data_IF_195727180047
#
_entry.id   IF_195727180047
#
_cell.length_a   1.000
_cell.length_b   1.000
_cell.length_c   1.000
_cell.angle_alpha   90.00
_cell.angle_beta   90.00
_cell.angle_gamma   90.00
#
_symmetry.space_group_name_H-M   'P 1'
#
loop_
_entity.id
_entity.type
_entity.pdbx_description
1 polymer ?
#
# COMPACT_ATOMS: atom_id res chain seq x y z
N UNK A 1 -1.89 22.76 -24.63
CA UNK A 1 -2.24 21.22 -25.29
C UNK A 1 -2.07 20.14 -24.56
N UNK A 2 -1.23 20.67 -23.11
CA UNK A 2 -1.09 19.35 -22.15
C UNK A 2 -2.63 19.55 -21.56
N UNK A 3 -3.33 20.42 -21.07
CA UNK A 3 -5.46 20.58 -20.93
C UNK A 3 -6.10 19.90 -21.74
N UNK A 4 -5.94 20.20 -23.10
CA UNK A 4 -6.73 19.34 -23.88
C UNK A 4 -6.41 17.75 -23.77
N UNK A 5 -5.23 16.87 -23.98
CA UNK A 5 -4.79 15.69 -23.94
C UNK A 5 -5.67 15.62 -22.71
N UNK A 6 -5.36 16.13 -21.35
CA UNK A 6 -5.47 15.64 -20.21
C UNK A 6 -7.14 15.43 -20.40
N UNK A 7 -8.02 16.41 -20.69
CA UNK A 7 -9.43 16.69 -20.90
C UNK A 7 -10.33 15.33 -21.59
N UNK A 8 -9.20 14.80 -22.71
CA UNK A 8 -9.59 14.04 -23.40
C UNK A 8 -9.02 12.57 -22.60
N UNK A 9 -8.18 12.46 -22.15
CA UNK A 9 -7.65 11.41 -21.12
C UNK A 9 -9.02 11.13 -20.18
N UNK A 10 -9.19 12.31 -19.49
CA UNK A 10 -10.57 12.10 -18.40
C UNK A 10 -11.75 11.60 -19.16
N UNK A 11 -12.03 12.40 -20.29
CA UNK A 11 -13.43 12.05 -21.08
C UNK A 11 -13.11 10.68 -21.97
N UNK A 12 -11.67 10.29 -22.06
CA UNK A 12 -11.87 9.39 -22.63
C UNK A 12 -12.06 7.80 -21.04
N UNK A 13 -11.17 8.40 -20.02
CA UNK A 13 -11.39 7.62 -18.78
C UNK A 13 -13.01 7.01 -18.28
N UNK A 14 -13.62 8.38 -18.42
CA UNK A 14 -15.47 8.31 -18.22
C UNK A 14 -15.45 7.23 -19.10
N UNK A 15 -15.59 7.87 -20.51
CA UNK A 15 -16.32 7.61 -21.99
C UNK A 15 -15.70 5.39 -21.54
N UNK A 16 -14.48 5.20 -21.01
CA UNK A 16 -14.12 3.79 -21.03
C UNK A 16 -14.18 2.81 -19.86
N UNK A 17 -14.69 3.80 -19.11
CA UNK A 17 -14.75 3.00 -17.90
C UNK A 17 -13.47 2.66 -16.72
N UNK A 18 -12.19 3.62 -17.29
CA UNK A 18 -11.13 3.45 -16.55
C UNK A 18 -10.65 3.09 -15.12
N UNK A 19 -11.00 4.16 -14.69
CA UNK A 19 -10.98 5.37 -13.27
C UNK A 19 -12.21 5.53 -12.95
N UNK A 20 -12.40 5.12 -11.57
CA UNK A 20 -13.96 5.89 -11.05
C UNK A 20 -13.25 6.71 -9.82
N UNK A 21 -13.78 7.46 -9.39
CA UNK A 21 -13.66 8.45 -7.80
C UNK A 21 -14.89 8.05 -7.01
N UNK A 22 -15.11 7.63 -5.64
CA UNK A 22 -15.98 7.12 -5.08
C UNK A 22 -15.59 7.60 -4.06
N UNK A 23 -17.24 8.58 -3.20
CA UNK A 23 -16.89 9.64 -2.43
C UNK A 23 -17.86 8.83 -1.29
N UNK A 24 -18.47 7.54 -1.51
CA UNK A 24 -19.55 6.91 -0.67
C UNK A 24 -21.32 7.30 -0.41
N UNK A 25 -21.51 8.28 -1.60
CA UNK A 25 -22.59 8.78 -1.10
C UNK A 25 -23.50 8.44 -2.28
N UNK A 26 -23.86 7.99 -3.27
CA UNK A 26 -24.27 7.09 -4.20
C UNK A 26 -24.07 5.59 -4.14
N UNK A 27 -25.09 4.65 -4.56
CA UNK A 27 -25.01 3.63 -4.62
C UNK A 27 -24.15 2.76 -6.29
N UNK A 28 -22.80 2.14 -6.00
CA UNK A 28 -22.27 2.06 -7.68
C UNK A 28 -22.69 0.37 -8.17
N UNK A 29 -22.96 0.88 -9.64
CA UNK A 29 -23.49 -0.41 -10.12
C UNK A 29 -22.72 -0.52 -11.03
N UNK A 30 -21.23 0.18 -11.06
CA UNK A 30 -21.05 -0.18 -12.68
C UNK A 30 -20.09 -1.41 -12.99
N UNK A 31 -20.60 -2.17 -14.01
CA UNK A 31 -19.94 -2.96 -15.03
C UNK A 31 -18.42 -2.54 -15.56
N UNK A 32 -17.41 -2.68 -15.43
CA UNK A 32 -16.23 -2.56 -16.58
C UNK A 32 -15.07 -1.94 -15.66
N UNK A 33 -15.07 -1.28 -14.12
CA UNK A 33 -14.21 -0.58 -13.25
C UNK A 33 -13.14 -1.22 -13.57
N UNK A 34 -11.77 -0.88 -13.88
CA UNK A 34 -10.28 -1.54 -13.42
C UNK A 34 -9.55 -0.66 -12.83
N UNK A 35 -9.75 0.52 -11.97
CA UNK A 35 -9.28 1.03 -11.32
C UNK A 35 -10.61 1.98 -10.26
N UNK A 36 -10.19 2.13 -9.04
CA UNK A 36 -10.80 2.23 -8.21
C UNK A 36 -10.49 3.18 -7.15
N UNK A 37 -10.82 4.53 -6.56
CA UNK A 37 -9.84 5.33 -5.80
C UNK A 37 -11.62 5.64 -5.09
N UNK A 38 -11.27 5.13 -3.63
CA UNK A 38 -12.80 5.65 -2.75
C UNK A 38 -11.83 6.40 -1.33
N UNK A 39 -12.30 8.17 -2.04
CA UNK A 39 -12.03 9.33 -0.97
C UNK A 39 -13.14 9.76 -0.01
N UNK A 40 -12.74 10.38 1.00
CA UNK A 40 -13.54 11.11 2.24
C UNK A 40 -13.54 12.48 1.21
N UNK A 41 -14.19 13.39 1.04
CA UNK A 41 -14.82 14.47 0.55
C UNK A 41 -15.35 15.74 1.42
N UNK A 42 -14.88 16.27 1.95
CA UNK A 42 -15.12 17.94 2.67
C UNK A 42 -13.54 19.03 2.71
N UNK A 43 -12.53 18.53 1.79
CA UNK A 43 -11.21 19.75 1.84
C UNK A 43 -11.01 19.79 0.65
N UNK A 44 -11.00 21.21 -0.17
CA UNK A 44 -10.88 21.99 -1.60
C UNK A 44 -10.04 20.63 -2.13
N UNK A 45 -10.50 20.36 -3.40
CA UNK A 45 -9.86 19.73 -4.61
C UNK A 45 -8.56 20.49 -5.04
N UNK A 46 -7.25 20.48 -4.64
CA UNK A 46 -6.67 21.16 -5.43
C UNK A 46 -6.17 19.61 -6.46
N UNK A 47 -6.78 19.63 -7.27
CA UNK A 47 -6.19 18.89 -8.30
C UNK A 47 -5.00 19.22 -8.91
N UNK A 48 -3.90 18.22 -8.73
CA UNK A 48 -3.01 18.10 -9.49
C UNK A 48 -2.94 17.32 -10.37
N UNK A 49 -2.70 17.93 -12.01
CA UNK A 49 -2.34 17.34 -13.03
C UNK A 49 -1.43 16.08 -13.36
N UNK A 50 -1.69 14.89 -13.74
CA UNK A 50 -0.63 14.40 -14.04
C UNK A 50 -1.16 13.22 -15.16
N UNK A 51 -0.63 13.82 -16.76
CA UNK A 51 -0.94 12.59 -17.43
C UNK A 51 0.07 11.11 -17.89
N UNK A 52 -0.83 10.28 -17.96
CA UNK A 52 -0.79 8.76 -18.66
C UNK A 52 0.41 8.04 -17.91
N UNK A 53 0.40 6.65 -17.43
CA UNK A 53 1.12 5.86 -17.73
C UNK A 53 2.08 5.43 -16.18
N UNK A 54 1.97 6.43 -14.96
CA UNK A 54 2.76 6.21 -14.03
C UNK A 54 1.87 6.19 -12.50
N UNK A 55 2.82 5.02 -11.66
CA UNK A 55 2.41 4.73 -10.19
C UNK A 55 2.03 5.47 -9.61
N UNK A 56 1.83 6.57 -9.98
CA UNK A 56 1.56 7.78 -9.16
C UNK A 56 -0.05 7.85 -8.72
N UNK A 57 0.11 7.27 -7.58
CA UNK A 57 -1.50 7.55 -6.75
C UNK A 57 -2.22 9.04 -7.17
N UNK A 58 -3.23 9.05 -7.72
CA UNK A 58 -4.14 10.17 -7.78
C UNK A 58 -3.83 11.50 -6.05
N UNK A 59 -3.53 12.76 -6.05
CA UNK A 59 -3.49 13.38 -4.90
C UNK A 59 -5.04 13.05 -4.29
N UNK A 60 -4.80 12.42 -2.78
CA UNK A 60 -5.41 11.83 -2.15
C UNK A 60 -5.95 13.59 -1.42
N UNK A 61 -7.10 13.79 -1.36
CA UNK A 61 -7.45 15.00 -0.46
C UNK A 61 -8.00 14.29 0.68
N UNK A 62 -8.05 14.17 1.59
CA UNK A 62 -8.93 13.20 2.76
C UNK A 62 -9.08 14.07 4.53
N UNK A 63 -10.39 13.98 4.51
CA UNK A 63 -10.07 13.99 5.83
C UNK A 63 -9.73 13.09 6.96
N UNK A 64 -9.02 13.60 8.02
CA UNK A 64 -8.29 12.41 8.80
C UNK A 64 -9.24 11.78 9.99
N UNK A 65 -10.32 12.84 10.47
CA UNK A 65 -11.58 11.91 11.02
C UNK A 65 -12.38 12.02 10.65
N UNK A 66 -12.52 11.74 9.02
CA UNK A 66 -13.83 11.01 8.64
C UNK A 66 -13.78 9.50 7.98
N UNK A 67 -14.49 8.42 8.68
CA UNK A 67 -14.89 7.13 8.09
C UNK A 67 -15.18 7.14 6.46
N UNK A 68 -14.34 6.29 6.08
CA UNK A 68 -14.69 5.74 4.70
C UNK A 68 -16.18 4.93 4.76
N UNK A 69 -17.12 5.43 3.62
CA UNK A 69 -18.35 4.51 3.72
C UNK A 69 -18.03 3.37 2.03
N UNK A 70 -17.54 2.42 2.97
CA UNK A 70 -16.80 1.16 2.03
C UNK A 70 -17.65 0.14 2.33
N UNK A 71 -19.00 0.19 2.90
CA UNK A 71 -19.92 -0.86 3.08
C UNK A 71 -21.29 -0.77 1.35
N UNK A 72 -21.61 0.36 1.59
CA UNK A 72 -22.05 0.64 -0.32
C UNK A 72 -22.05 -0.01 -1.26
N UNK A 73 -20.28 -0.52 -1.51
CA UNK A 73 -19.56 -1.43 -2.20
C UNK A 73 -19.96 -2.75 -1.99
N UNK A 74 -21.45 -3.14 -1.72
CA UNK A 74 -21.84 -4.27 -1.31
C UNK A 74 -20.96 -5.63 -2.09
N UNK A 75 -20.88 -5.21 -3.42
CA UNK A 75 -19.44 -6.28 -4.30
C UNK A 75 -18.45 -5.50 -5.44
N UNK A 76 -17.56 -4.99 -5.01
CA UNK A 76 -16.83 -4.16 -5.74
C UNK A 76 -16.34 -4.78 -7.27
N UNK A 77 -15.99 -4.34 -8.11
CA UNK A 77 -16.12 -4.54 -9.59
C UNK A 77 -15.15 -6.39 -9.47
N UNK A 78 -15.02 -7.17 -9.97
CA UNK A 78 -14.27 -8.37 -10.37
C UNK A 78 -13.14 -8.46 -10.98
N UNK A 79 -12.96 -7.50 -11.79
CA UNK A 79 -12.27 -7.17 -13.11
C UNK A 79 -10.95 -6.12 -12.02
N UNK A 80 -11.68 -5.36 -10.62
CA UNK A 80 -10.85 -4.53 -10.26
C UNK A 80 -9.14 -4.76 -10.44
N UNK A 81 -8.25 -4.41 -11.08
CA UNK A 81 -6.56 -3.93 -11.16
C UNK A 81 -5.71 -3.17 -9.73
N UNK A 82 -6.48 -2.21 -9.35
CA UNK A 82 -6.38 -1.03 -8.87
C UNK A 82 -7.26 -0.81 -7.70
N UNK A 83 -7.33 -0.37 -6.78
CA UNK A 83 -7.35 0.17 -5.60
C UNK A 83 -6.71 0.47 -4.93
N UNK A 84 -7.02 2.05 -4.61
CA UNK A 84 -6.51 2.72 -4.26
C UNK A 84 -8.00 3.56 -2.84
N UNK A 85 -8.05 2.97 -1.27
CA UNK A 85 -8.56 3.72 -0.19
C UNK A 85 -7.65 4.60 0.55
N UNK A 86 -8.77 6.08 0.93
CA UNK A 86 -7.56 7.30 0.99
C UNK A 86 -9.13 7.93 2.29
N UNK A 87 -8.67 7.41 3.76
CA UNK A 87 -9.42 8.11 4.34
C UNK A 87 -9.82 6.83 5.60
N UNK A 88 -10.13 7.39 6.96
CA UNK A 88 -10.22 6.35 8.20
C UNK A 88 -11.30 5.35 8.10
N UNK A 89 -10.80 3.55 7.93
CA UNK A 89 -11.74 2.39 7.93
C UNK A 89 -11.90 2.30 9.25
N UNK A 90 -13.32 2.23 9.57
CA UNK A 90 -13.76 1.35 10.94
C UNK A 90 -12.97 -0.27 11.28
N UNK A 91 -13.29 -1.11 9.49
CA UNK A 91 -12.45 -2.39 9.83
C UNK A 91 -12.16 -2.61 8.57
N UNK A 92 -11.34 -3.77 8.21
CA UNK A 92 -11.03 -3.88 6.76
C UNK A 92 -12.56 -4.65 6.40
N UNK A 93 -12.67 -3.97 4.58
CA UNK A 93 -14.17 -4.23 4.58
C UNK A 93 -13.81 -6.15 3.74
N UNK A 94 -15.16 -6.69 3.99
CA UNK A 94 -15.93 -8.20 4.14
C UNK A 94 -15.16 -8.28 2.71
N UNK A 95 -15.16 -7.58 1.38
CA UNK A 95 -14.88 -8.07 -0.03
C UNK A 95 -13.65 -7.89 -0.53
N UNK A 96 -12.68 -7.80 0.37
CA UNK A 96 -10.84 -7.18 0.13
C UNK A 96 -10.52 -8.77 -0.32
N UNK A 97 -11.08 -10.00 0.36
CA UNK A 97 -10.60 -11.51 -0.37
C UNK A 97 -11.07 -12.07 -1.70
N UNK A 98 -12.51 -10.50 -2.17
CA UNK A 98 -13.33 -11.49 -3.36
C UNK A 98 -12.34 -10.80 -4.79
N UNK A 99 -11.24 -9.68 -4.24
CA UNK A 99 -10.40 -8.84 -5.17
C UNK A 99 -9.19 -9.60 -6.39
N UNK A 100 -9.81 -10.94 -6.85
CA UNK A 100 -9.32 -11.88 -7.84
C UNK A 100 -8.16 -11.47 -8.39
N UNK A 101 -8.83 -10.63 -9.35
CA UNK A 101 -7.65 -9.64 -10.36
C UNK A 101 -6.67 -8.52 -9.54
N UNK A 102 -6.44 -7.89 -8.74
CA UNK A 102 -6.25 -6.68 -7.62
C UNK A 102 -4.29 -7.48 -8.02
N UNK A 103 -3.89 -6.08 -8.18
CA UNK A 103 -2.55 -6.03 -9.23
C UNK A 103 -1.52 -5.35 -7.57
N UNK A 104 -2.74 -3.88 -7.68
CA UNK A 104 -2.31 -2.81 -6.51
C UNK A 104 -3.41 -2.61 -5.85
N UNK A 105 -2.83 -2.64 -4.39
CA UNK A 105 -3.32 -2.11 -3.38
C UNK A 105 -2.79 -0.68 -2.44
N UNK A 106 -3.20 0.49 -2.68
CA UNK A 106 -3.02 1.32 -1.85
C UNK A 106 -3.67 2.11 -0.65
N UNK A 107 -3.57 1.35 0.40
CA UNK A 107 -4.30 1.61 1.95
C UNK A 107 -3.71 3.13 2.38
N UNK A 108 -4.36 4.39 2.41
CA UNK A 108 -3.38 5.76 2.66
C UNK A 108 -4.73 6.14 4.36
N UNK A 109 -4.40 6.41 4.79
CA UNK A 109 -4.68 7.23 6.04
C UNK A 109 -6.06 6.46 6.72
N UNK A 110 -6.06 5.40 6.54
CA UNK A 110 -7.12 4.02 6.93
C UNK A 110 -6.89 4.19 8.06
N UNK A 111 -5.99 4.41 8.98
CA UNK A 111 -5.83 3.94 10.53
C UNK A 111 -6.36 2.64 11.04
N UNK A 112 -6.33 1.63 10.42
CA UNK A 112 -6.60 0.42 10.88
C UNK A 112 -6.28 -0.31 12.24
N UNK A 113 -6.64 -0.33 13.48
CA UNK A 113 -6.15 -1.56 14.09
C UNK A 113 -5.80 -2.54 14.31
N UNK A 114 -6.82 -3.20 13.76
CA UNK A 114 -6.49 -4.67 13.18
C UNK A 114 -5.60 -5.18 12.48
N UNK A 115 -5.42 -6.22 12.80
CA UNK A 115 -4.13 -6.91 11.56
C UNK A 115 -4.42 -7.32 10.22
N UNK A 116 -3.68 -6.46 9.33
CA UNK A 116 -4.27 -5.76 7.87
C UNK A 116 -3.55 -7.39 6.93
N UNK A 117 -2.44 -7.78 7.34
CA UNK A 117 -2.28 -9.05 6.37
C UNK A 117 -3.09 -10.44 6.44
N UNK A 118 -3.86 -10.54 7.32
CA UNK A 118 -4.60 -12.15 7.41
C UNK A 118 -5.65 -11.60 6.18
N UNK A 119 -6.07 -9.95 5.70
CA UNK A 119 -7.22 -9.86 5.39
C UNK A 119 -6.91 -9.39 3.89
N UNK A 120 -5.28 -9.37 3.41
CA UNK A 120 -5.17 -9.26 2.06
C UNK A 120 -4.05 -10.40 1.97
N UNK A 121 -3.67 -11.41 2.42
CA UNK A 121 -3.14 -12.67 1.96
C UNK A 121 -3.51 -13.11 1.13
N UNK A 122 -5.06 -13.76 0.80
CA UNK A 122 -5.31 -14.22 -0.40
C UNK A 122 -5.49 -13.86 -1.69
N UNK A 123 -5.07 -12.49 -1.81
CA UNK A 123 -4.92 -11.33 -2.90
C UNK A 123 -4.20 -12.40 -3.84
N UNK A 124 -4.69 -13.17 -5.06
CA UNK A 124 -3.62 -13.62 -5.68
C UNK A 124 -2.77 -13.52 -6.80
N UNK A 125 -3.36 -12.14 -7.11
CA UNK A 125 -2.45 -11.52 -8.19
C UNK A 125 -1.73 -10.23 -7.83
N UNK A 126 -2.14 -10.10 -6.44
CA UNK A 126 -0.71 -8.77 -5.82
C UNK A 126 0.29 -8.83 -5.90
N UNK A 127 0.46 -7.28 -7.00
CA UNK A 127 1.86 -7.33 -7.17
C UNK A 127 2.50 -5.92 -6.55
N UNK A 128 1.76 -5.22 -6.05
CA UNK A 128 2.28 -4.00 -4.94
C UNK A 128 1.34 -3.79 -4.01
N UNK A 129 1.56 -3.33 -3.12
CA UNK A 129 1.43 -3.12 -1.35
C UNK A 129 1.81 -1.90 -1.13
N UNK A 130 0.96 -0.84 -0.92
CA UNK A 130 1.93 0.41 0.04
C UNK A 130 0.73 0.68 1.22
N UNK A 131 0.97 0.76 2.13
CA UNK A 131 0.71 1.27 3.07
C UNK A 131 0.84 2.53 4.09
N UNK A 132 0.41 3.05 3.95
CA UNK A 132 0.50 4.89 4.16
C UNK A 132 -0.42 5.71 5.20
N UNK A 133 0.06 5.81 6.33
CA UNK A 133 -0.63 6.01 7.78
C UNK A 133 -1.86 4.99 8.09
N UNK A 134 -1.40 3.58 7.24
CA UNK A 134 -2.57 2.56 6.81
C UNK A 134 -3.01 2.39 8.08
N UNK A 135 -2.10 1.94 9.36
CA UNK A 135 -2.73 0.92 10.25
C UNK A 135 -2.33 1.81 11.53
N UNK A 136 -2.96 1.58 12.83
CA UNK A 136 -2.11 1.68 14.61
C UNK A 136 -1.82 0.59 14.80
N UNK A 137 -0.38 -0.30 14.51
CA UNK A 137 -0.42 -1.56 14.71
C UNK A 137 1.26 -1.53 15.62
N UNK A 138 1.74 -2.00 16.12
CA UNK A 138 3.12 -2.45 16.87
C UNK A 138 4.06 -3.57 15.98
N UNK A 139 2.94 -4.45 15.37
CA UNK A 139 3.58 -5.88 14.74
C UNK A 139 2.77 -5.78 13.37
N UNK A 140 3.29 -5.68 12.55
CA UNK A 140 3.29 -6.08 11.60
C UNK A 140 3.49 -8.11 11.09
N UNK A 141 2.76 -9.08 10.70
CA UNK A 141 3.18 -10.29 10.33
C UNK A 141 2.48 -11.14 9.42
N UNK A 142 3.32 -11.28 8.41
CA UNK A 142 3.45 -11.81 6.88
C UNK A 142 3.48 -13.05 7.33
N UNK A 143 2.36 -14.20 7.44
CA UNK A 143 2.74 -15.66 7.85
C UNK A 143 2.22 -16.27 6.36
N UNK A 144 1.25 -15.76 5.31
CA UNK A 144 0.91 -16.64 4.22
C UNK A 144 0.80 -15.48 3.42
N UNK A 145 0.30 -16.25 1.63
CA UNK A 145 0.55 -15.51 0.88
C UNK A 145 1.21 -14.78 0.07
N UNK A 146 0.62 -13.51 -0.49
CA UNK A 146 1.78 -12.58 -0.87
C UNK A 146 2.48 -13.50 -2.07
N UNK A 147 2.33 -14.51 -2.81
CA UNK A 147 3.46 -14.79 -3.50
C UNK A 147 3.89 -14.49 -5.04
N UNK A 148 2.81 -13.39 -5.27
CA UNK A 148 3.06 -12.45 -6.65
C UNK A 148 3.87 -11.24 -6.11
N UNK A 149 3.63 -10.73 -4.87
CA UNK A 149 4.31 -9.09 -4.33
C UNK A 149 5.95 -8.83 -5.17
N UNK A 150 5.44 -8.11 -5.69
CA UNK A 150 7.13 -7.72 -5.94
C UNK A 150 7.42 -6.33 -5.47
N UNK A 151 6.36 -5.59 -4.64
CA UNK A 151 6.46 -4.07 -4.04
C UNK A 151 5.94 -4.03 -2.96
N UNK A 152 6.40 -3.82 -1.92
CA UNK A 152 5.67 -3.39 -0.43
C UNK A 152 6.55 -1.85 -0.04
N UNK A 153 5.98 -1.31 0.20
CA UNK A 153 6.15 0.16 0.82
C UNK A 153 5.32 0.26 1.68
N UNK A 154 5.57 0.60 3.47
CA UNK A 154 5.61 1.12 4.13
C UNK A 154 5.39 2.61 4.42
N UNK A 155 4.63 3.58 4.80
CA UNK A 155 4.83 5.20 4.91
C UNK A 155 4.16 5.26 5.93
N UNK A 156 4.95 6.19 7.01
CA UNK A 156 3.73 6.64 8.17
C UNK A 156 3.75 5.82 8.97
N UNK A 157 4.12 5.03 9.67
CA UNK A 157 3.51 4.01 10.54
C UNK A 157 4.20 4.07 11.85
N UNK A 158 3.72 5.43 12.27
CA UNK A 158 4.42 5.80 13.88
C UNK A 158 4.22 4.50 14.59
N UNK A 159 3.73 3.72 14.83
CA UNK A 159 3.55 2.66 16.23
C UNK A 159 4.45 1.44 15.80
N UNK A 160 4.73 1.22 14.31
CA UNK A 160 5.58 0.30 14.09
C UNK A 160 6.34 -0.21 14.74
N UNK A 161 6.63 -0.83 15.66
CA UNK A 161 7.75 -1.32 16.46
C UNK A 161 8.93 -3.00 15.18
N UNK A 162 8.38 -3.32 15.04
CA UNK A 162 8.65 -4.86 14.51
C UNK A 162 7.51 -5.51 13.13
N UNK A 163 8.47 -6.30 12.38
CA UNK A 163 8.12 -6.68 11.28
C UNK A 163 8.43 -8.36 11.03
N UNK A 164 7.72 -9.19 10.81
CA UNK A 164 7.83 -10.64 10.70
C UNK A 164 7.03 -11.30 9.41
N UNK A 165 8.15 -11.72 8.70
CA UNK A 165 7.98 -12.46 7.20
C UNK A 165 8.04 -14.05 7.70
N UNK A 166 7.35 -14.85 7.19
CA UNK A 166 7.37 -16.19 7.48
C UNK A 166 8.04 -16.77 6.26
N UNK A 167 8.87 -17.71 6.13
CA UNK A 167 9.44 -18.38 5.11
C UNK A 167 8.59 -19.05 3.93
N UNK A 168 8.69 -18.40 2.68
CA UNK A 168 7.95 -18.50 1.67
C UNK A 168 6.79 -17.52 1.13
N UNK A 169 6.73 -17.15 1.96
CA UNK A 169 5.58 -15.70 2.01
C UNK A 169 5.41 -14.76 0.97
N UNK A 170 6.28 -14.00 0.51
CA UNK A 170 6.98 -12.93 -0.36
C UNK A 170 8.45 -13.44 -1.45
N UNK A 171 8.33 -14.50 -2.27
CA UNK A 171 9.40 -15.02 -2.98
C UNK A 171 9.94 -14.06 -4.02
N UNK A 172 9.06 -13.49 -4.53
CA UNK A 172 9.34 -12.56 -6.01
C UNK A 172 9.56 -10.96 -5.25
N UNK A 173 9.74 -10.44 -4.14
CA UNK A 173 10.14 -9.45 -3.27
C UNK A 173 11.13 -8.96 -4.11
N UNK A 174 11.28 -7.68 -4.83
CA UNK A 174 12.07 -7.21 -5.55
C UNK A 174 11.98 -5.60 -4.70
N UNK A 175 11.33 -4.95 -3.99
CA UNK A 175 11.49 -3.72 -3.40
C UNK A 175 10.58 -3.65 -1.91
N UNK A 176 11.41 -3.51 -0.86
CA UNK A 176 10.94 -3.00 0.05
C UNK A 176 11.61 -1.26 1.00
N UNK A 177 10.26 -1.25 1.09
CA UNK A 177 10.79 0.38 1.18
C UNK A 177 10.09 0.95 2.46
N UNK A 178 10.31 1.56 3.43
CA UNK A 178 10.00 2.07 4.71
C UNK A 178 10.64 3.83 4.66
N UNK A 179 9.45 3.81 5.24
CA UNK A 179 9.57 5.93 5.68
C UNK A 179 9.04 6.46 6.45
N UNK A 180 9.47 7.20 7.70
CA UNK A 180 8.51 7.51 8.74
C UNK A 180 8.19 6.15 9.55
N UNK A 181 8.62 5.18 9.54
CA UNK A 181 8.26 4.14 10.98
C UNK A 181 9.11 4.11 12.20
N UNK A 182 8.94 5.38 12.75
CA UNK A 182 9.50 5.74 13.50
C UNK A 182 10.20 5.17 14.96
N UNK A 183 9.23 4.30 15.17
CA UNK A 183 9.36 3.11 16.29
C UNK A 183 10.03 1.87 15.59
N UNK A 184 10.09 1.63 14.70
CA UNK A 184 10.51 0.69 13.64
C UNK A 184 11.95 0.41 14.12
N UNK A 185 12.10 -0.53 15.39
CA UNK A 185 13.54 -0.76 15.71
C UNK A 185 14.78 -2.04 15.53
N UNK A 186 14.05 -2.62 14.23
CA UNK A 186 14.97 -3.61 13.63
C UNK A 186 14.55 -3.98 11.87
N UNK A 187 15.43 -4.29 11.05
CA UNK A 187 15.17 -5.25 10.00
C UNK A 187 14.58 -6.60 9.96
N UNK A 188 13.15 -6.66 9.39
CA UNK A 188 12.30 -7.49 9.29
C UNK A 188 12.63 -9.11 9.91
N UNK A 189 12.11 -9.88 10.80
CA UNK A 189 12.31 -11.11 10.94
C UNK A 189 11.85 -11.60 9.74
N UNK A 190 13.14 -12.47 9.06
CA UNK A 190 12.92 -13.44 8.12
C UNK A 190 13.33 -12.79 6.55
N UNK A 191 13.95 -11.40 6.92
CA UNK A 191 15.15 -10.42 5.82
C UNK A 191 15.75 -11.63 5.20
N UNK A 192 16.58 -12.64 5.58
CA UNK A 192 17.33 -13.77 5.09
C UNK A 192 16.54 -14.13 3.82
N UNK A 193 15.05 -14.53 3.85
CA UNK A 193 14.20 -15.31 2.95
C UNK A 193 13.95 -14.40 1.79
N UNK A 194 13.83 -12.90 1.79
CA UNK A 194 13.89 -12.25 0.48
C UNK A 194 15.23 -12.29 -0.25
N UNK A 195 15.57 -13.04 -1.18
CA UNK A 195 16.30 -13.63 -1.54
C UNK A 195 15.78 -12.85 -3.10
N UNK A 196 15.13 -12.66 -3.91
CA UNK A 196 14.78 -11.57 -5.18
C UNK A 196 15.00 -10.20 -4.46
N UNK A 197 15.51 -9.74 -3.52
CA UNK A 197 15.42 -8.10 -2.84
C UNK A 197 16.07 -7.16 -3.46
N UNK A 198 15.75 -6.53 -4.73
CA UNK A 198 17.30 -5.53 -5.43
C UNK A 198 16.96 -4.32 -4.73
N UNK A 199 15.69 -3.89 -4.34
CA UNK A 199 15.71 -2.20 -3.64
C UNK A 199 15.24 -2.70 -1.72
N UNK A 200 16.34 -1.98 -0.86
CA UNK A 200 16.02 -1.97 0.30
C UNK A 200 16.48 -0.62 0.18
N UNK A 201 14.89 0.42 1.13
CA UNK A 201 15.27 1.87 1.41
C UNK A 201 14.52 2.06 2.37
N UNK A 202 15.25 3.10 3.51
CA UNK A 202 14.34 3.04 4.69
C UNK A 202 15.00 4.50 4.88
N UNK A 203 14.02 5.71 5.08
CA UNK A 203 14.16 6.68 6.03
C UNK A 203 13.51 7.34 7.40
N UNK A 204 13.76 8.02 7.92
CA UNK A 204 13.24 8.31 9.26
C UNK A 204 12.91 7.01 10.54
N UNK A 205 13.90 6.00 10.80
CA UNK A 205 13.53 4.76 11.48
C UNK A 205 14.47 5.04 12.59
N UNK A 206 13.74 4.02 13.54
CA UNK A 206 14.63 4.54 14.68
C UNK A 206 15.73 4.33 14.90
N UNK A 207 16.35 5.17 16.45
CA UNK A 207 18.14 4.87 16.20
C UNK A 207 18.44 3.63 16.07
N UNK A 208 17.87 2.39 17.20
CA UNK A 208 17.83 1.36 17.23
C UNK A 208 17.57 0.56 16.01
N UNK A 209 17.04 1.29 14.75
CA UNK A 209 17.27 0.11 13.35
C UNK A 209 18.43 0.65 12.72
N UNK A 210 19.24 1.73 12.86
CA UNK A 210 20.58 2.17 12.53
C UNK A 210 21.98 1.52 13.27
N UNK A 211 21.46 1.18 14.73
CA UNK A 211 21.94 0.59 15.61
C UNK A 211 22.34 -0.96 15.30
N UNK A 212 21.43 -1.45 15.29
CA UNK A 212 20.70 -2.84 14.56
C UNK A 212 22.19 -2.98 13.01
N UNK A 213 21.76 -2.55 12.51
CA UNK A 213 22.71 -2.54 10.91
C UNK A 213 24.03 -2.19 10.99
N UNK A 214 24.27 -1.04 11.57
CA UNK A 214 25.35 -0.61 11.59
C UNK A 214 26.93 -1.54 11.78
N UNK A 215 27.95 -1.59 11.67
CA UNK A 215 29.45 -2.60 12.01
C UNK A 215 29.23 -2.42 13.56
N UNK A 216 28.95 -3.67 14.12
CA UNK A 216 29.17 -4.48 15.12
C UNK A 216 28.06 -4.49 15.92
N UNK A 217 26.59 -4.00 14.79
CA UNK A 217 25.27 -4.19 15.35
C UNK A 217 24.72 -5.67 14.68
N UNK A 218 23.70 -6.23 15.64
CA UNK A 218 23.20 -7.60 15.64
C UNK A 218 23.11 -8.14 14.41
N UNK A 219 21.91 -6.99 13.53
CA UNK A 219 21.67 -7.73 12.41
C UNK A 219 22.86 -7.15 10.95
N UNK A 220 24.14 -6.47 11.31
CA UNK A 220 25.21 -6.03 10.10
C UNK A 220 25.33 -7.30 9.46
N UNK A 221 25.60 -8.44 9.84
CA UNK A 221 25.82 -9.76 8.93
C UNK A 221 24.57 -9.96 7.58
N UNK A 222 23.75 -9.87 8.28
CA UNK A 222 22.30 -10.32 7.60
C UNK A 222 22.72 -9.36 6.56
N UNK A 223 22.46 -7.94 7.12
CA UNK A 223 21.93 -6.99 5.86
C UNK A 223 23.10 -6.61 4.97
N UNK A 224 24.62 -6.38 5.79
CA UNK A 224 25.55 -6.36 4.48
C UNK A 224 25.69 -7.92 3.31
N UNK A 225 25.36 -9.11 3.98
CA UNK A 225 25.43 -10.12 2.82
C UNK A 225 24.46 -10.00 1.53
N UNK A 226 23.20 -8.93 1.83
CA UNK A 226 22.04 -8.24 0.58
C UNK A 226 22.64 -7.48 -0.01
N UNK A 227 23.36 -6.17 0.61
CA UNK A 227 23.50 -5.00 -0.04
C UNK A 227 24.83 -4.51 1.00
N UNK A 228 26.00 -4.99 -0.54
CA UNK A 228 27.59 -5.18 0.20
C UNK A 228 27.95 -3.65 0.28
N UNK A 229 27.32 -3.09 -1.18
CA UNK A 229 27.57 -1.37 -2.15
C UNK A 229 26.64 -0.44 -1.29
N UNK A 230 26.21 -0.61 -0.26
CA UNK A 230 25.31 0.25 0.12
C UNK A 230 26.02 0.82 1.65
N UNK A 231 26.63 2.26 1.94
CA UNK A 231 26.88 2.76 2.63
C UNK A 231 26.03 3.80 3.77
N UNK A 232 26.03 3.17 5.11
CA UNK A 232 25.30 3.33 5.98
C UNK A 232 26.70 4.72 6.70
#
# INVERSE_FOLDING_TARGET
MHDLMLELALSTSEKEKFCSVYDGRESMEEIGVRRLSIQTTEGEIKVCTAPLASLIDPPLVTNEEEFLRVDALSSPPPQLLRLVLGGKLESVPRWFCSLHSLTYLNLHWTRLEEDLPPHIEALPNLQWLRLDNACAVEELCFSRGFVKLTHLELFNIPLLEKITIEQGVMPNLQLLRFYRCTELKTIPGGFEYLTQLETFYFNCTSEEFYESIVEGGVNHSKFRQRFPSMRM
#
